data_IF_893231433262
#
_entry.id   IF_893231433262
#
_cell.length_a   1.000
_cell.length_b   1.000
_cell.length_c   1.000
_cell.angle_alpha   90.00
_cell.angle_beta   90.00
_cell.angle_gamma   90.00
#
_symmetry.space_group_name_H-M   'P 1'
#
loop_
_entity.id
_entity.type
_entity.pdbx_description
1 polymer ?
#
# COMPACT_ATOMS: atom_id res chain seq x y z
N UNK A 1 -13.36 53.57 32.19
CA UNK A 1 -13.30 52.60 32.09
C UNK A 1 -13.73 51.79 30.42
N UNK A 2 -15.11 52.34 30.30
CA UNK A 2 -15.71 51.16 29.45
C UNK A 2 -15.18 51.80 27.97
N UNK A 3 -14.33 52.98 27.32
CA UNK A 3 -13.65 53.06 26.12
C UNK A 3 -12.44 51.82 26.26
N UNK A 4 -12.12 51.48 26.91
CA UNK A 4 -10.78 49.94 26.59
C UNK A 4 -11.57 48.67 26.60
N UNK A 5 -13.21 48.66 27.50
CA UNK A 5 -13.41 47.67 27.04
C UNK A 5 -14.22 47.81 25.30
N UNK A 6 -14.46 48.56 25.11
CA UNK A 6 -15.35 48.79 23.80
C UNK A 6 -14.23 48.68 22.81
N UNK A 7 -12.70 49.26 23.05
CA UNK A 7 -11.41 48.13 21.91
C UNK A 7 -11.25 47.04 21.84
N UNK A 8 -11.50 46.51 23.31
CA UNK A 8 -11.59 45.28 23.44
C UNK A 8 -12.13 44.11 22.75
N UNK A 9 -13.34 44.47 22.58
CA UNK A 9 -14.90 43.74 21.95
C UNK A 9 -14.49 43.84 20.81
N UNK A 10 -13.94 45.07 20.03
CA UNK A 10 -13.86 45.00 18.43
C UNK A 10 -12.40 43.80 18.28
N UNK A 11 -11.68 43.98 18.84
CA UNK A 11 -10.56 43.06 18.83
C UNK A 11 -10.92 41.59 18.53
N UNK A 12 -11.75 41.25 19.71
CA UNK A 12 -12.09 39.87 20.03
C UNK A 12 -13.33 39.71 18.65
N UNK A 13 -14.55 40.08 18.24
CA UNK A 13 -15.00 40.20 17.42
C UNK A 13 -14.01 40.03 16.20
N UNK A 14 -13.42 40.51 15.41
CA UNK A 14 -12.20 40.59 14.36
C UNK A 14 -11.65 39.29 15.11
N UNK A 15 -10.97 38.98 15.71
CA UNK A 15 -10.48 37.44 15.72
C UNK A 15 -11.49 36.33 15.91
N UNK A 16 -12.96 36.62 16.57
CA UNK A 16 -13.66 34.99 15.97
C UNK A 16 -14.55 35.41 14.87
N UNK A 17 -14.49 36.69 14.01
CA UNK A 17 -14.68 36.42 12.43
C UNK A 17 -13.72 36.07 11.59
N UNK A 18 -12.20 36.11 11.79
CA UNK A 18 -11.08 35.46 10.91
C UNK A 18 -11.34 34.01 11.51
N UNK A 19 -11.68 33.33 12.61
CA UNK A 19 -11.75 32.48 12.90
C UNK A 19 -13.01 30.90 12.35
N UNK A 20 -13.92 31.79 12.52
CA UNK A 20 -14.82 31.86 11.45
C UNK A 20 -15.01 31.29 9.82
N UNK A 21 -14.04 32.47 9.32
CA UNK A 21 -13.79 32.23 7.90
C UNK A 21 -12.63 31.14 7.64
N UNK A 22 -11.96 30.88 8.83
CA UNK A 22 -10.51 30.02 8.24
C UNK A 22 -11.79 28.20 8.87
N UNK A 23 -12.22 28.24 9.85
CA UNK A 23 -13.74 27.20 9.55
C UNK A 23 -14.25 26.69 8.34
N UNK A 24 -14.90 28.30 7.73
CA UNK A 24 -15.30 27.68 6.82
C UNK A 24 -14.50 27.98 5.33
N UNK A 25 -13.83 28.30 5.12
CA UNK A 25 -12.58 27.43 4.34
C UNK A 25 -12.59 26.02 4.72
N UNK A 26 -12.00 25.52 5.98
CA UNK A 26 -11.87 24.12 5.78
C UNK A 26 -13.33 22.99 5.51
N UNK A 27 -14.03 23.97 5.52
CA UNK A 27 -15.57 23.06 5.13
C UNK A 27 -15.57 23.22 3.85
N UNK A 28 -15.09 23.88 2.79
CA UNK A 28 -15.40 23.85 1.22
C UNK A 28 -14.61 23.08 1.65
N UNK A 29 -15.14 21.68 0.17
CA UNK A 29 -14.94 20.74 -0.32
C UNK A 29 -13.93 21.45 -1.46
N UNK A 30 -12.68 21.29 -1.11
CA UNK A 30 -11.52 21.90 -2.46
C UNK A 30 -11.72 20.74 -3.23
N UNK A 31 -12.08 21.65 -4.47
CA UNK A 31 -12.39 20.78 -5.85
C UNK A 31 -11.30 19.45 -6.24
N UNK A 32 -11.44 18.66 -5.25
CA UNK A 32 -9.91 16.81 -5.71
C UNK A 32 -10.41 16.58 -6.29
N UNK A 33 -9.32 17.46 -7.59
CA UNK A 33 -9.21 16.29 -8.50
C UNK A 33 -8.94 14.75 -7.85
N UNK A 34 -9.34 13.83 -8.91
CA UNK A 34 -9.57 12.85 -8.49
C UNK A 34 -8.63 12.29 -7.54
N UNK A 35 -9.07 11.05 -6.66
CA UNK A 35 -8.15 10.53 -5.95
C UNK A 35 -6.65 10.08 -6.69
N UNK A 36 -6.97 10.04 -7.84
CA UNK A 36 -5.39 9.79 -8.75
C UNK A 36 -4.39 10.72 -8.74
N UNK A 37 -4.68 12.17 -8.41
CA UNK A 37 -3.65 13.10 -8.40
C UNK A 37 -3.30 13.23 -7.18
N UNK A 38 -3.94 12.63 -6.19
CA UNK A 38 -3.29 12.71 -4.89
C UNK A 38 -1.74 12.66 -4.63
N UNK A 39 -0.89 13.09 -3.95
CA UNK A 39 0.65 12.69 -3.83
C UNK A 39 -0.14 11.08 -2.93
N UNK A 40 -0.70 10.90 -2.06
CA UNK A 40 -0.80 9.51 -1.00
C UNK A 40 -0.64 8.51 -2.40
N UNK A 41 -2.19 8.90 -3.44
CA UNK A 41 -2.11 7.68 -4.83
C UNK A 41 -0.93 7.68 -5.39
N UNK A 42 -0.38 8.58 -5.50
CA UNK A 42 0.89 8.52 -6.79
C UNK A 42 2.11 8.02 -6.24
N UNK A 43 2.36 8.52 -4.83
CA UNK A 43 3.11 7.98 -3.96
C UNK A 43 3.30 6.65 -3.95
N UNK A 44 2.48 6.00 -3.20
CA UNK A 44 1.68 4.51 -3.64
C UNK A 44 2.09 3.65 -4.82
N UNK A 45 1.54 4.24 -5.89
CA UNK A 45 1.53 3.76 -7.04
C UNK A 45 3.12 3.12 -7.57
N UNK A 46 3.91 4.67 -7.42
CA UNK A 46 5.31 4.48 -7.41
C UNK A 46 5.78 3.55 -6.75
N UNK A 47 5.67 3.49 -5.08
CA UNK A 47 6.28 2.35 -4.33
C UNK A 47 5.94 1.05 -5.07
N UNK A 48 4.31 1.28 -5.14
CA UNK A 48 4.32 -0.05 -5.36
C UNK A 48 5.46 -0.98 -7.04
N UNK A 49 4.97 -0.10 -7.98
CA UNK A 49 6.29 -0.44 -9.09
C UNK A 49 7.70 -0.48 -9.19
N UNK A 50 8.18 0.06 -7.97
CA UNK A 50 9.48 0.26 -7.39
C UNK A 50 9.92 -1.13 -6.72
N UNK A 51 8.87 -1.54 -5.99
CA UNK A 51 8.74 -3.47 -5.22
C UNK A 51 8.47 -4.21 -5.96
N UNK A 52 7.65 -4.09 -6.81
CA UNK A 52 7.09 -4.96 -8.00
C UNK A 52 8.12 -6.06 -8.82
N UNK A 53 9.32 -5.26 -9.27
CA UNK A 53 10.50 -5.69 -9.55
C UNK A 53 11.24 -6.82 -8.52
N UNK A 54 11.93 -6.51 -7.12
CA UNK A 54 12.42 -6.57 -6.44
C UNK A 54 11.45 -7.76 -5.98
N UNK A 55 10.36 -7.74 -5.54
CA UNK A 55 9.49 -8.74 -4.76
C UNK A 55 9.33 -10.24 -5.65
N UNK A 56 8.97 -9.85 -7.21
CA UNK A 56 8.92 -11.16 -8.01
C UNK A 56 10.50 -11.72 -8.00
N UNK A 57 11.36 -10.80 -8.18
CA UNK A 57 12.76 -11.78 -8.24
C UNK A 57 13.41 -12.52 -7.16
N UNK A 58 13.07 -12.04 -5.90
CA UNK A 58 13.41 -12.27 -4.63
C UNK A 58 12.27 -13.82 -4.03
N UNK A 59 11.10 -13.63 -4.56
CA UNK A 59 10.67 -14.89 -4.52
C UNK A 59 10.66 -15.92 -5.44
N UNK A 60 11.13 -15.44 -6.53
CA UNK A 60 11.68 -16.72 -7.51
C UNK A 60 12.67 -17.37 -7.27
N UNK A 61 14.12 -16.23 -6.77
CA UNK A 61 15.25 -17.16 -6.43
C UNK A 61 15.29 -17.72 -4.73
N UNK A 62 14.38 -17.66 -4.26
CA UNK A 62 14.16 -18.36 -3.03
C UNK A 62 13.15 -19.75 -2.97
N UNK A 63 12.49 -19.80 -3.94
CA UNK A 63 11.66 -20.50 -4.36
C UNK A 63 11.96 -21.96 -5.27
N UNK A 64 12.50 -21.61 -6.08
CA UNK A 64 14.05 -22.04 -7.22
C UNK A 64 14.65 -22.71 -5.80
N UNK A 65 15.51 -22.02 -5.18
CA UNK A 65 16.00 -22.90 -3.45
C UNK A 65 15.53 -23.47 -3.15
N UNK A 66 14.48 -23.39 -2.45
CA UNK A 66 13.85 -24.30 -1.69
C UNK A 66 13.19 -25.14 -2.52
N UNK A 67 12.73 -25.52 -4.04
CA UNK A 67 12.82 -26.30 -4.98
C UNK A 67 13.96 -27.32 -5.14
N UNK A 68 14.74 -26.63 -4.87
CA UNK A 68 16.31 -27.69 -5.73
C UNK A 68 16.54 -28.36 -4.08
N UNK A 69 16.47 -27.93 -2.72
CA UNK A 69 16.72 -28.58 -1.34
C UNK A 69 15.79 -29.71 -1.06
N UNK A 70 14.40 -29.29 -1.63
CA UNK A 70 13.11 -30.35 -1.33
C UNK A 70 13.50 -31.80 -2.51
N UNK A 71 14.22 -31.44 -3.98
CA UNK A 71 13.74 -32.11 -4.48
C UNK A 71 15.27 -33.23 -4.38
N UNK A 72 16.86 -32.39 -3.64
CA UNK A 72 17.60 -33.34 -3.13
C UNK A 72 16.98 -34.07 -2.23
N UNK A 73 16.40 -33.82 -1.27
CA UNK A 73 15.74 -34.19 0.16
C UNK A 73 14.88 -35.36 -0.28
N UNK A 74 14.23 -35.68 -1.31
CA UNK A 74 13.42 -36.74 -2.36
C UNK A 74 14.02 -37.29 -2.49
N UNK A 75 15.15 -37.39 -3.49
CA UNK A 75 16.32 -38.52 -4.00
C UNK A 75 16.68 -39.38 -2.65
N UNK A 76 16.88 -38.98 -1.80
CA UNK A 76 17.67 -39.43 -0.82
C UNK A 76 16.34 -40.08 0.75
N UNK A 77 15.10 -39.68 0.25
CA UNK A 77 14.25 -40.28 1.43
C UNK A 77 13.68 -41.82 1.00
N UNK A 78 12.81 -42.43 1.97
CA UNK A 78 12.17 -43.58 1.55
C UNK A 78 10.88 -43.08 1.21
N UNK A 79 9.70 -44.13 0.26
CA UNK A 79 8.75 -43.99 -0.38
C UNK A 79 7.74 -43.05 -0.05
N UNK A 80 7.30 -43.06 1.29
CA UNK A 80 6.75 -41.87 2.64
C UNK A 80 7.35 -40.71 2.78
N UNK A 81 8.19 -40.97 2.73
CA UNK A 81 8.76 -38.86 2.47
C UNK A 81 8.78 -38.54 1.18
N UNK A 82 8.88 -39.76 0.38
CA UNK A 82 9.02 -38.43 -0.81
C UNK A 82 7.47 -38.00 -1.29
N UNK A 83 6.54 -38.91 -0.84
CA UNK A 83 4.85 -37.68 -1.05
C UNK A 83 4.60 -36.46 -0.28
N UNK A 84 5.71 -36.69 0.87
CA UNK A 84 5.62 -35.38 1.61
C UNK A 84 6.38 -34.21 0.91
N UNK A 85 7.47 -34.55 0.32
CA UNK A 85 8.42 -33.59 -0.15
C UNK A 85 7.62 -33.24 -1.84
N UNK A 86 7.69 -34.00 -2.25
CA UNK A 86 6.07 -33.56 -3.48
C UNK A 86 4.99 -32.64 -2.98
N UNK A 87 4.43 -33.03 -1.82
CA UNK A 87 3.51 -31.82 -1.53
C UNK A 87 3.79 -30.36 -1.01
N UNK A 88 5.03 -30.47 -0.59
CA UNK A 88 6.11 -29.27 -0.42
C UNK A 88 6.17 -28.48 -1.53
N UNK A 89 6.83 -29.39 -2.26
CA UNK A 89 7.28 -28.64 -3.64
C UNK A 89 6.00 -27.90 -4.33
N UNK A 90 5.01 -28.84 -4.46
CA UNK A 90 3.14 -28.35 -5.23
C UNK A 90 3.07 -26.71 -4.67
N UNK A 91 2.96 -27.13 -3.18
CA UNK A 91 2.37 -25.72 -2.60
C UNK A 91 3.66 -24.60 -3.33
N UNK A 92 4.94 -25.22 -3.10
CA UNK A 92 6.11 -23.76 -3.54
C UNK A 92 6.07 -23.46 -4.90
N UNK A 93 5.27 -23.87 -5.90
CA UNK A 93 5.08 -23.69 -7.14
C UNK A 93 4.17 -23.05 -6.67
N UNK A 94 2.75 -22.67 -6.16
CA UNK A 94 1.55 -22.35 -6.26
C UNK A 94 2.14 -21.25 -5.55
N UNK A 95 2.09 -20.95 -4.27
CA UNK A 95 3.10 -19.75 -3.73
C UNK A 95 3.48 -19.11 -5.05
N UNK A 96 4.16 -19.45 -5.84
CA UNK A 96 5.05 -18.25 -6.73
C UNK A 96 3.96 -17.83 -7.83
N UNK A 97 3.48 -18.73 -7.96
CA UNK A 97 1.82 -18.48 -9.21
C UNK A 97 1.05 -16.94 -8.44
N UNK A 98 1.00 -17.59 -6.88
CA UNK A 98 0.42 -16.65 -6.40
C UNK A 98 0.68 -15.49 -5.80
N UNK A 99 1.69 -14.71 -5.89
CA UNK A 99 2.93 -13.94 -5.54
C UNK A 99 2.68 -13.12 -6.87
N UNK A 100 2.84 -13.85 -8.37
CA UNK A 100 3.12 -12.94 -8.94
C UNK A 100 1.37 -12.46 -9.49
N UNK A 101 0.38 -13.25 -9.64
CA UNK A 101 -1.16 -13.21 -9.30
C UNK A 101 -1.44 -11.07 -8.98
N UNK A 102 -0.54 -11.28 -7.47
CA UNK A 102 -1.08 -10.12 -6.70
C UNK A 102 -0.06 -9.46 -7.03
N UNK A 103 0.99 -9.10 -7.65
CA UNK A 103 2.06 -8.28 -7.81
C UNK A 103 1.13 -7.53 -9.23
N UNK A 104 0.51 -8.59 -9.83
CA UNK A 104 -0.25 -7.83 -11.29
C UNK A 104 -1.68 -7.35 -10.85
N UNK A 105 -2.16 -8.15 -9.77
CA UNK A 105 -3.58 -7.53 -9.38
C UNK A 105 -3.67 -5.50 -8.78
N UNK A 106 -2.99 -5.46 -8.09
CA UNK A 106 -2.81 -4.42 -7.34
C UNK A 106 -2.63 -2.98 -8.46
N UNK A 107 -1.70 -3.10 -9.21
CA UNK A 107 -1.26 -1.97 -10.80
C UNK A 107 -2.78 -2.03 -11.46
N UNK A 108 -3.96 -3.02 -11.93
CA UNK A 108 -5.02 -3.05 -12.41
C UNK A 108 -6.06 -2.53 -11.84
N UNK A 109 -5.94 -3.12 -10.23
CA UNK A 109 -6.92 -2.04 -8.66
C UNK A 109 -6.78 -0.77 -9.38
N UNK A 110 -5.20 -0.27 -8.90
CA UNK A 110 -5.25 1.26 -9.02
C UNK A 110 -5.65 2.00 -10.11
N UNK A 111 -5.44 1.26 -11.64
CA UNK A 111 -6.17 1.90 -12.88
C UNK A 111 -7.24 2.49 -12.87
N UNK A 112 -8.24 1.81 -12.15
CA UNK A 112 -9.49 2.38 -11.92
C UNK A 112 -9.72 3.19 -10.96
N UNK A 113 -9.02 3.51 -10.27
CA UNK A 113 -9.00 4.95 -9.65
C UNK A 113 -8.43 6.48 -9.69
N UNK A 114 -7.26 6.14 -10.99
CA UNK A 114 -6.96 6.94 -11.68
C UNK A 114 -8.39 8.21 -12.26
#
# INVERSE_FOLDING_TARGET
>A
MKNKLMKLRGKITVIMMNMITCFLMAQNHVYAGGIGSSKLFTGTKSMFNDMKTPLIGLSSVIGIVMIIINLIRMKMSDDVDTKMYKKRIGIILVCMVLVVSVVALVPTILSYYK
#
